data_IF_052475346021
#
_entry.id   IF_052475346021
#
_cell.length_a   1.000
_cell.length_b   1.000
_cell.length_c   1.000
_cell.angle_alpha   90.00
_cell.angle_beta   90.00
_cell.angle_gamma   90.00
#
_symmetry.space_group_name_H-M   'P 1'
#
loop_
_entity.id
_entity.type
_entity.pdbx_description
1 polymer ?
#
# COMPACT_ATOMS: atom_id res chain seq x y z
N UNK A 1 -39.77 -15.54 13.78
CA UNK A 1 -38.26 -14.76 14.04
C UNK A 1 -38.40 -14.07 12.70
N UNK A 2 -38.50 -12.75 12.64
CA UNK A 2 -38.83 -11.63 11.46
C UNK A 2 -36.85 -11.87 10.41
N UNK A 3 -37.22 -12.25 9.87
CA UNK A 3 -36.40 -12.55 8.73
C UNK A 3 -35.27 -10.73 8.54
N UNK A 4 -34.18 -10.59 8.89
CA UNK A 4 -33.38 -9.54 8.71
C UNK A 4 -32.74 -9.40 7.52
N UNK A 5 -32.59 -8.01 6.91
CA UNK A 5 -32.55 -7.63 6.00
C UNK A 5 -31.24 -6.68 5.73
N UNK A 6 -30.35 -6.68 5.34
CA UNK A 6 -29.29 -6.22 5.36
C UNK A 6 -29.21 -5.23 3.76
N UNK A 7 -28.62 -4.03 3.89
CA UNK A 7 -28.86 -2.74 2.79
C UNK A 7 -27.41 -1.52 2.82
N UNK A 8 -26.82 -1.61 1.89
CA UNK A 8 -26.33 -0.83 2.10
C UNK A 8 -26.23 0.71 2.28
N UNK A 9 -25.44 1.92 3.45
CA UNK A 9 -26.12 2.65 3.53
C UNK A 9 -26.16 3.58 2.37
N UNK A 10 -27.70 4.59 2.22
CA UNK A 10 -27.61 5.74 1.29
C UNK A 10 -26.36 6.17 1.14
N UNK A 11 -25.97 7.45 2.35
CA UNK A 11 -25.00 8.39 2.07
C UNK A 11 -24.53 7.94 3.39
N UNK A 12 -23.78 9.49 3.53
CA UNK A 12 -22.77 9.56 5.23
C UNK A 12 -24.28 10.07 6.19
N UNK A 13 -23.55 9.57 7.89
CA UNK A 13 -24.36 9.52 8.52
C UNK A 13 -25.43 11.08 8.79
N UNK A 14 -24.01 12.34 8.41
CA UNK A 14 -24.22 13.66 8.24
C UNK A 14 -25.34 14.40 7.42
N UNK A 15 -25.57 13.43 6.29
CA UNK A 15 -26.90 13.57 5.73
C UNK A 15 -27.98 13.13 6.20
N UNK A 16 -28.38 14.04 7.53
CA UNK A 16 -29.56 13.13 8.05
C UNK A 16 -30.72 13.07 7.28
N UNK A 17 -31.46 14.32 7.15
CA UNK A 17 -32.79 14.26 6.18
C UNK A 17 -32.75 12.77 5.06
N UNK A 18 -31.68 12.89 4.00
CA UNK A 18 -31.33 11.40 3.34
C UNK A 18 -31.31 10.20 3.70
N UNK A 19 -31.23 10.01 5.31
CA UNK A 19 -31.50 9.01 6.10
C UNK A 19 -33.00 8.45 6.60
N UNK A 20 -33.09 10.18 7.15
CA UNK A 20 -34.95 9.68 7.42
C UNK A 20 -35.96 9.52 6.31
N UNK A 21 -35.46 10.07 5.57
CA UNK A 21 -36.27 9.83 4.10
C UNK A 21 -36.28 8.06 3.54
N UNK A 22 -34.89 7.93 3.20
CA UNK A 22 -34.30 6.57 3.20
C UNK A 22 -35.47 5.65 4.10
N UNK A 23 -35.35 5.43 5.35
CA UNK A 23 -35.96 4.85 6.70
C UNK A 23 -37.17 4.61 6.41
N UNK A 24 -37.97 5.74 6.07
CA UNK A 24 -39.47 5.91 5.54
C UNK A 24 -40.00 5.19 4.49
N UNK A 25 -38.77 5.27 3.07
CA UNK A 25 -39.41 4.64 1.88
C UNK A 25 -39.27 3.12 2.15
N UNK A 26 -38.06 2.68 2.87
CA UNK A 26 -37.75 1.44 3.28
C UNK A 26 -39.21 0.96 4.19
N UNK A 27 -39.52 1.17 5.12
CA UNK A 27 -41.13 0.78 5.77
C UNK A 27 -42.18 0.74 5.32
N UNK A 28 -42.14 1.90 4.34
CA UNK A 28 -43.15 1.29 2.93
C UNK A 28 -43.51 0.46 2.26
N UNK A 29 -42.10 -0.18 2.14
CA UNK A 29 -41.38 -1.95 1.32
C UNK A 29 -41.93 -2.76 2.61
N UNK A 30 -42.29 -2.65 3.47
CA UNK A 30 -42.21 -3.26 4.67
C UNK A 30 -40.89 -4.13 5.11
N UNK A 31 -39.93 -2.88 4.96
CA UNK A 31 -38.81 -2.98 5.47
C UNK A 31 -38.45 -1.94 6.55
N UNK A 32 -38.44 -2.63 8.35
CA UNK A 32 -38.32 -1.36 9.12
C UNK A 32 -37.19 -1.59 9.74
N UNK A 33 -36.76 -0.51 10.57
CA UNK A 33 -35.08 -0.28 10.55
C UNK A 33 -35.05 -0.83 11.74
N UNK A 34 -34.28 -1.60 11.88
CA UNK A 34 -33.78 -2.08 13.20
C UNK A 34 -32.22 -2.03 13.41
N UNK A 35 -31.38 -1.89 13.17
CA UNK A 35 -29.92 -1.58 13.39
C UNK A 35 -29.52 -0.95 12.26
N UNK A 36 -28.55 0.11 12.96
CA UNK A 36 -27.91 1.20 11.81
C UNK A 36 -26.18 0.83 12.04
N UNK A 37 -25.36 1.07 11.04
CA UNK A 37 -23.70 0.23 11.53
C UNK A 37 -23.08 1.09 10.22
N UNK A 38 -21.84 0.65 10.31
CA UNK A 38 -20.86 1.43 9.42
C UNK A 38 -21.04 1.66 7.80
N UNK A 39 -21.19 0.15 7.35
CA UNK A 39 -21.59 -0.06 5.87
C UNK A 39 -23.18 -0.35 5.93
N UNK A 40 -23.61 -1.01 6.65
CA UNK A 40 -25.18 -1.95 6.38
C UNK A 40 -25.70 -1.07 7.42
N UNK A 41 -27.35 -1.07 6.80
CA UNK A 41 -28.31 -0.90 7.83
C UNK A 41 -29.29 -1.86 7.52
N UNK A 42 -29.62 -2.69 8.74
CA UNK A 42 -30.57 -3.83 9.58
C UNK A 42 -32.06 -3.55 9.03
N UNK A 43 -32.38 -4.50 8.55
CA UNK A 43 -34.28 -4.22 8.37
C UNK A 43 -34.52 -5.29 9.34
N UNK A 44 -36.00 -5.50 9.66
CA UNK A 44 -36.73 -6.43 10.08
C UNK A 44 -37.78 -6.15 8.84
N UNK A 45 -38.43 -7.41 8.14
CA UNK A 45 -39.52 -7.81 7.54
C UNK A 45 -40.65 -7.73 8.12
N UNK A 46 -41.51 -7.19 8.12
CA UNK A 46 -42.68 -6.61 8.15
C UNK A 46 -43.73 -6.64 7.50
N UNK A 47 -44.73 -6.03 7.63
CA UNK A 47 -46.13 -5.01 7.10
C UNK A 47 -45.43 -4.11 6.18
N UNK A 48 -45.43 -3.38 5.59
CA UNK A 48 -45.84 -2.26 4.78
C UNK A 48 -46.56 -1.46 5.71
N UNK A 49 -45.58 -0.08 6.53
CA UNK A 49 -46.53 1.10 7.05
C UNK A 49 -45.45 1.94 6.80
N UNK A 50 -46.18 3.28 7.09
CA UNK A 50 -46.30 4.73 7.07
C UNK A 50 -45.47 4.88 8.68
N UNK A 51 -43.99 5.03 8.53
CA UNK A 51 -43.55 5.58 9.75
C UNK A 51 -42.64 6.62 9.54
N UNK A 52 -42.86 7.95 10.32
CA UNK A 52 -41.48 8.66 10.20
C UNK A 52 -40.46 8.77 11.25
N UNK A 53 -38.90 8.81 10.45
CA UNK A 53 -38.40 8.68 11.34
C UNK A 53 -37.45 9.87 11.14
N UNK A 54 -36.49 10.34 12.44
CA UNK A 54 -36.05 11.25 13.03
C UNK A 54 -34.74 10.78 13.14
N UNK A 55 -33.47 11.21 13.15
CA UNK A 55 -32.38 11.28 13.59
C UNK A 55 -31.81 12.54 14.07
N UNK A 56 -31.34 11.74 15.38
CA UNK A 56 -31.08 13.10 16.60
C UNK A 56 -29.26 12.42 16.70
N UNK A 57 -28.72 14.50 17.01
CA UNK A 57 -27.24 13.35 16.94
C UNK A 57 -26.93 14.65 18.54
N UNK A 58 -26.15 14.17 19.30
CA UNK A 58 -26.04 14.10 20.70
C UNK A 58 -24.67 14.23 20.86
N UNK A 59 -24.09 15.01 22.21
CA UNK A 59 -22.65 15.63 22.23
C UNK A 59 -22.26 14.09 23.16
N UNK A 60 -22.88 13.39 23.61
CA UNK A 60 -22.10 11.70 23.90
C UNK A 60 -23.08 10.71 22.79
N UNK A 61 -21.93 9.57 23.03
CA UNK A 61 -22.34 8.91 21.90
C UNK A 61 -23.33 7.61 22.58
N UNK A 62 -24.24 7.70 23.48
CA UNK A 62 -25.27 7.68 24.14
C UNK A 62 -26.21 8.38 24.78
N UNK A 63 -27.42 8.11 24.28
CA UNK A 63 -28.46 8.94 25.05
C UNK A 63 -29.01 8.68 26.51
N UNK A 64 -29.14 9.88 27.08
CA UNK A 64 -29.72 9.65 29.05
C UNK A 64 -30.95 9.04 28.54
N UNK A 65 -31.58 7.71 29.73
CA UNK A 65 -33.09 6.88 29.89
C UNK A 65 -33.99 8.01 29.94
N UNK A 66 -33.45 9.35 30.58
CA UNK A 66 -34.52 10.09 30.86
C UNK A 66 -34.53 11.21 29.52
N UNK A 67 -33.98 11.21 28.35
CA UNK A 67 -34.31 12.12 27.08
C UNK A 67 -35.04 10.88 26.14
N UNK A 68 -35.09 9.29 26.45
CA UNK A 68 -35.68 8.58 25.44
C UNK A 68 -37.23 8.56 25.91
N UNK A 69 -37.22 8.36 27.56
CA UNK A 69 -38.25 8.65 28.00
C UNK A 69 -39.32 9.94 27.93
N UNK A 70 -38.52 11.10 27.91
CA UNK A 70 -39.05 12.03 26.85
C UNK A 70 -39.73 11.82 25.81
N UNK A 71 -38.85 11.84 24.64
CA UNK A 71 -38.90 11.69 23.46
C UNK A 71 -40.34 10.68 23.53
N UNK A 72 -40.31 9.66 24.06
CA UNK A 72 -41.45 8.61 24.19
C UNK A 72 -42.55 9.03 24.83
N UNK A 73 -42.74 9.48 25.80
CA UNK A 73 -43.83 10.42 26.01
C UNK A 73 -45.02 11.54 25.10
N UNK A 74 -43.94 11.83 23.82
CA UNK A 74 -44.07 12.59 22.77
C UNK A 74 -44.42 11.83 21.59
N UNK A 75 -44.19 10.73 21.62
CA UNK A 75 -44.77 9.58 20.26
C UNK A 75 -43.54 9.11 19.87
N UNK A 76 -42.58 9.39 20.66
CA UNK A 76 -41.44 8.46 19.45
C UNK A 76 -40.56 7.96 20.13
N UNK A 77 -40.64 6.72 19.02
CA UNK A 77 -39.87 5.52 19.95
C UNK A 77 -38.00 5.67 19.72
N UNK A 78 -37.44 5.22 20.62
CA UNK A 78 -36.19 4.78 20.03
C UNK A 78 -35.81 3.61 19.23
N UNK A 79 -35.24 3.44 18.03
CA UNK A 79 -34.78 2.65 17.38
C UNK A 79 -33.78 1.66 17.61
N UNK A 80 -32.63 2.62 17.10
CA UNK A 80 -31.00 2.83 17.27
C UNK A 80 -30.32 3.71 17.53
N UNK A 81 -29.48 3.46 17.83
CA UNK A 81 -27.97 4.17 17.92
C UNK A 81 -26.75 3.88 17.13
N UNK A 82 -26.28 4.82 16.61
CA UNK A 82 -24.48 4.66 16.31
C UNK A 82 -23.59 6.06 16.10
N UNK A 83 -22.73 5.97 16.95
CA UNK A 83 -21.78 6.57 17.42
C UNK A 83 -22.82 7.99 18.41
N UNK A 84 -22.82 9.16 17.52
CA UNK A 84 -23.73 10.07 18.01
C UNK A 84 -24.94 10.37 17.54
N UNK A 85 -25.24 9.28 16.38
CA UNK A 85 -26.34 9.16 15.75
C UNK A 85 -27.31 8.52 16.72
N UNK A 86 -28.74 9.28 17.26
CA UNK A 86 -30.31 8.34 17.31
C UNK A 86 -30.96 8.45 16.62
N UNK A 87 -31.02 7.32 16.44
CA UNK A 87 -32.58 7.27 15.45
C UNK A 87 -33.92 6.93 15.96
N UNK A 88 -34.99 7.98 15.94
CA UNK A 88 -36.16 7.66 17.07
C UNK A 88 -37.20 7.29 15.25
N UNK A 89 -38.40 6.61 15.50
CA UNK A 89 -39.66 6.25 14.38
C UNK A 89 -40.81 6.70 15.24
N UNK A 90 -41.74 7.07 14.91
CA UNK A 90 -43.56 7.60 14.86
C UNK A 90 -43.84 7.14 13.63
N UNK A 91 -45.03 6.10 14.07
CA UNK A 91 -46.43 6.11 12.90
C UNK A 91 -46.74 7.41 12.65
N UNK A 92 -46.85 7.68 11.41
CA UNK A 92 -47.57 8.90 10.69
C UNK A 92 -48.67 9.15 11.18
N UNK A 93 -49.51 8.36 11.78
CA UNK A 93 -50.81 8.16 12.22
C UNK A 93 -51.18 8.86 13.55
N UNK A 94 -49.58 8.84 14.02
CA UNK A 94 -49.65 9.52 15.69
C UNK A 94 -50.04 10.92 15.98
N UNK A 95 -48.94 11.49 14.64
CA UNK A 95 -48.96 13.07 14.42
C UNK A 95 -48.41 13.62 15.23
N UNK A 96 -46.87 13.14 15.48
CA UNK A 96 -45.77 13.47 16.63
C UNK A 96 -45.03 14.38 16.39
N UNK A 97 -45.21 15.76 17.39
CA UNK A 97 -44.99 16.77 16.85
C UNK A 97 -43.67 16.51 16.74
N UNK A 98 -42.46 17.11 16.06
CA UNK A 98 -41.26 17.66 15.57
C UNK A 98 -40.36 17.39 16.96
N UNK A 99 -39.30 16.43 17.15
CA UNK A 99 -38.02 16.39 18.00
C UNK A 99 -37.53 17.97 18.45
N UNK A 100 -37.39 18.85 17.30
CA UNK A 100 -36.95 20.13 17.63
C UNK A 100 -38.00 21.08 16.87
N UNK A 101 -38.33 21.92 17.85
CA UNK A 101 -39.39 22.87 17.59
C UNK A 101 -38.67 24.20 16.76
N UNK A 102 -37.40 24.74 17.47
CA UNK A 102 -36.56 25.58 17.11
C UNK A 102 -35.32 24.96 16.09
N UNK A 103 -34.90 25.09 15.00
CA UNK A 103 -33.99 24.92 14.04
C UNK A 103 -32.44 25.17 14.80
N UNK A 104 -32.57 26.44 15.29
CA UNK A 104 -31.54 27.33 15.99
C UNK A 104 -30.66 26.52 17.47
N UNK A 105 -31.67 25.58 18.05
CA UNK A 105 -32.02 24.61 18.94
C UNK A 105 -31.28 23.64 19.08
N UNK A 106 -31.57 23.10 17.15
CA UNK A 106 -30.90 22.09 16.69
C UNK A 106 -29.38 22.45 16.61
N UNK A 107 -29.53 23.03 16.08
CA UNK A 107 -27.91 23.41 15.43
C UNK A 107 -26.40 23.48 16.82
N UNK A 108 -27.13 23.67 17.92
CA UNK A 108 -26.37 23.42 19.19
C UNK A 108 -26.00 21.95 19.58
N UNK A 109 -26.57 21.10 19.40
CA UNK A 109 -26.09 19.73 19.08
C UNK A 109 -25.26 19.26 18.24
N UNK A 110 -24.93 19.94 16.67
CA UNK A 110 -23.93 19.63 15.82
C UNK A 110 -22.68 20.26 16.39
N UNK A 111 -22.49 20.98 17.32
CA UNK A 111 -21.30 21.81 17.67
C UNK A 111 -20.27 21.02 17.97
N UNK A 112 -20.63 19.91 18.65
CA UNK A 112 -19.53 18.49 19.50
C UNK A 112 -18.43 18.71 18.48
N UNK A 113 -19.57 17.55 16.92
CA UNK A 113 -19.46 16.54 16.40
C UNK A 113 -18.90 17.43 14.88
N UNK A 114 -19.40 19.14 14.69
CA UNK A 114 -18.50 19.77 13.92
C UNK A 114 -17.17 19.79 14.72
N UNK A 115 -16.96 19.99 15.48
CA UNK A 115 -15.50 20.06 16.39
C UNK A 115 -14.21 18.91 16.20
N UNK A 116 -15.04 17.90 16.38
CA UNK A 116 -14.56 16.55 16.38
C UNK A 116 -13.53 16.21 14.51
N UNK A 117 -14.81 16.45 13.78
CA UNK A 117 -14.48 16.98 12.19
C UNK A 117 -13.45 17.78 12.19
N UNK A 118 -13.22 19.16 12.61
CA UNK A 118 -12.30 19.91 12.39
C UNK A 118 -11.07 19.19 13.03
N UNK A 119 -11.07 19.19 14.04
CA UNK A 119 -9.81 18.30 14.69
C UNK A 119 -9.36 17.02 14.00
N UNK A 120 -10.12 16.04 13.34
CA UNK A 120 -9.50 15.15 12.52
C UNK A 120 -9.14 15.56 11.10
N UNK A 121 -10.10 17.00 10.27
CA UNK A 121 -9.44 17.58 9.32
C UNK A 121 -8.26 18.22 9.43
N UNK A 122 -7.61 18.67 10.82
CA UNK A 122 -6.29 19.56 11.18
C UNK A 122 -5.46 18.34 11.36
N UNK A 123 -5.55 17.33 11.99
CA UNK A 123 -4.63 16.57 12.47
C UNK A 123 -4.20 15.52 10.96
N UNK A 124 -4.86 14.91 9.92
CA UNK A 124 -4.93 14.70 8.54
C UNK A 124 -4.29 15.74 7.72
N UNK A 125 -4.91 17.25 7.84
CA UNK A 125 -3.72 18.01 6.72
C UNK A 125 -2.34 17.95 7.38
N UNK A 126 -2.03 17.29 8.75
CA UNK A 126 -0.42 17.37 9.10
C UNK A 126 0.07 16.35 8.17
N UNK A 127 -0.83 14.76 8.99
CA UNK A 127 -0.23 13.74 8.33
C UNK A 127 0.06 13.53 6.85
N UNK A 128 -0.51 14.19 6.52
CA UNK A 128 -0.41 13.88 4.55
C UNK A 128 1.02 14.31 4.35
N UNK A 129 0.95 15.54 4.13
CA UNK A 129 2.24 16.45 3.92
C UNK A 129 3.42 15.76 4.43
N UNK A 130 3.45 14.83 6.07
CA UNK A 130 4.32 14.10 6.54
C UNK A 130 4.56 12.99 5.51
N UNK A 131 3.20 12.04 5.60
CA UNK A 131 3.20 11.05 4.75
C UNK A 131 4.31 10.95 3.09
N UNK A 132 3.87 12.52 2.59
CA UNK A 132 4.71 12.26 1.22
C UNK A 132 5.70 12.92 1.45
N UNK A 133 6.27 13.91 2.42
CA UNK A 133 7.70 14.06 2.37
C UNK A 133 8.67 12.92 3.10
N UNK A 134 8.37 12.08 3.78
CA UNK A 134 9.20 10.91 4.01
C UNK A 134 8.82 9.68 2.87
N UNK A 135 7.71 9.78 2.38
CA UNK A 135 7.74 8.76 1.25
C UNK A 135 8.92 9.70 -0.22
N UNK A 136 8.91 11.04 -0.25
CA UNK A 136 9.89 11.56 -1.29
C UNK A 136 11.34 11.79 -0.50
N UNK A 137 11.64 11.85 0.31
CA UNK A 137 13.12 11.25 1.15
C UNK A 137 13.27 9.93 0.47
N UNK A 138 12.62 8.99 1.16
CA UNK A 138 12.84 7.44 0.88
C UNK A 138 13.18 7.30 -0.87
N UNK A 139 12.56 8.01 -1.61
CA UNK A 139 12.34 7.89 -3.33
C UNK A 139 13.68 8.63 -3.77
N UNK A 140 14.02 9.76 -3.29
CA UNK A 140 14.88 10.85 -3.70
C UNK A 140 16.47 11.51 -3.14
N UNK A 141 16.34 10.84 -1.81
CA UNK A 141 18.00 11.29 -0.97
C UNK A 141 18.73 9.83 -1.26
N UNK A 142 18.05 8.77 -1.73
CA UNK A 142 19.10 7.85 -1.63
C UNK A 142 19.85 7.94 -3.16
N UNK A 143 18.31 8.34 -4.34
CA UNK A 143 19.07 8.89 -5.60
C UNK A 143 18.89 7.85 -6.35
N UNK A 144 18.19 6.19 -5.91
CA UNK A 144 18.15 5.26 -6.75
C UNK A 144 16.53 5.14 -6.60
N UNK A 145 15.82 5.97 -7.33
CA UNK A 145 13.93 5.83 -7.61
C UNK A 145 14.11 4.57 -8.12
N UNK A 146 14.16 4.16 -9.12
CA UNK A 146 14.37 3.04 -10.09
C UNK A 146 14.23 1.51 -9.71
N UNK A 147 15.83 1.47 -8.38
CA UNK A 147 16.19 0.25 -8.15
C UNK A 147 14.86 0.10 -6.63
N UNK A 148 14.38 1.46 -5.76
CA UNK A 148 13.60 1.16 -4.72
C UNK A 148 12.39 0.58 -5.54
N UNK A 149 11.88 1.16 -6.43
CA UNK A 149 10.60 0.78 -7.31
C UNK A 149 10.60 -0.49 -7.53
N UNK A 150 11.30 -1.19 -8.25
CA UNK A 150 11.76 -2.64 -8.59
C UNK A 150 12.04 -3.58 -7.57
N UNK A 151 12.05 -2.85 -6.51
CA UNK A 151 12.55 -3.69 -4.95
C UNK A 151 11.35 -3.88 -4.19
N UNK A 152 9.99 -3.13 -5.36
CA UNK A 152 8.73 -2.91 -4.03
C UNK A 152 8.44 -1.88 -3.17
N UNK A 153 9.74 -1.78 -2.65
CA UNK A 153 9.27 -0.87 -1.33
C UNK A 153 8.60 0.33 -1.14
N UNK A 154 8.53 0.97 -2.68
CA UNK A 154 8.03 2.20 -2.44
C UNK A 154 6.51 1.81 -2.52
N UNK A 155 5.99 0.57 -3.32
CA UNK A 155 4.92 0.43 -3.32
C UNK A 155 3.53 0.55 -2.39
N UNK A 156 3.97 0.19 -1.25
CA UNK A 156 3.26 -0.14 0.00
C UNK A 156 3.05 1.13 0.43
N UNK A 157 4.53 2.21 0.29
CA UNK A 157 3.98 3.52 1.11
C UNK A 157 3.06 4.71 0.01
N UNK A 158 3.64 4.01 -0.90
CA UNK A 158 2.58 5.17 -2.25
C UNK A 158 0.66 4.60 -2.16
N UNK A 159 0.45 3.17 -1.95
CA UNK A 159 -0.53 2.76 -1.73
C UNK A 159 -0.90 3.63 -0.50
N UNK A 160 -0.44 3.58 0.68
CA UNK A 160 -0.67 4.06 1.78
C UNK A 160 -1.01 5.66 1.85
N UNK A 161 -0.19 6.54 0.55
CA UNK A 161 -0.44 7.87 0.93
C UNK A 161 -1.38 7.97 -0.30
N UNK A 162 -2.43 7.30 -1.14
CA UNK A 162 -2.87 6.92 -1.88
C UNK A 162 -4.09 7.06 -0.42
N UNK A 163 -4.42 5.92 0.04
CA UNK A 163 -5.53 5.96 1.22
C UNK A 163 -5.66 7.23 2.00
N UNK A 164 -4.49 7.63 2.68
CA UNK A 164 -4.57 9.08 3.40
C UNK A 164 -5.35 10.45 2.23
N UNK A 165 -4.90 10.33 1.18
CA UNK A 165 -5.65 11.06 0.53
C UNK A 165 -7.09 11.16 0.57
N UNK A 166 -7.59 9.93 0.32
CA UNK A 166 -9.21 9.47 0.03
C UNK A 166 -9.72 10.09 1.81
N UNK A 167 -8.89 9.85 2.87
CA UNK A 167 -9.53 9.58 4.08
C UNK A 167 -9.50 11.14 4.53
N UNK A 168 -8.46 12.37 3.84
CA UNK A 168 -8.70 14.05 3.55
C UNK A 168 -10.30 13.98 3.18
N UNK A 169 -10.16 13.72 1.87
CA UNK A 169 -11.18 13.86 0.48
C UNK A 169 -12.61 14.55 1.45
N UNK A 170 -12.35 12.88 1.84
CA UNK A 170 -13.92 12.30 3.27
C UNK A 170 -13.90 13.23 4.23
N UNK A 171 -13.03 13.52 4.81
CA UNK A 171 -13.00 14.57 5.99
C UNK A 171 -13.58 16.15 5.65
N UNK A 172 -12.80 16.54 4.70
CA UNK A 172 -13.35 17.73 3.71
C UNK A 172 -15.06 17.79 3.55
N UNK A 173 -15.00 16.72 2.83
CA UNK A 173 -16.62 16.35 2.63
C UNK A 173 -17.27 16.57 3.86
N UNK A 174 -17.00 15.52 4.59
CA UNK A 174 -17.85 15.52 6.30
C UNK A 174 -18.29 17.01 6.43
N UNK A 175 -16.76 17.68 7.16
CA UNK A 175 -16.68 18.76 7.88
C UNK A 175 -17.90 20.18 7.02
N UNK A 176 -17.47 20.20 5.70
CA UNK A 176 -18.20 21.09 4.55
C UNK A 176 -20.15 20.88 4.95
N UNK A 177 -20.46 19.55 5.26
CA UNK A 177 -21.79 18.86 5.09
C UNK A 177 -22.33 19.38 6.62
N UNK A 178 -21.60 19.32 7.59
CA UNK A 178 -21.82 19.65 9.00
C UNK A 178 -21.79 20.81 9.09
N UNK A 179 -21.00 22.10 8.60
CA UNK A 179 -21.32 23.45 8.62
C UNK A 179 -22.22 24.27 8.00
N UNK A 180 -21.99 23.36 6.83
CA UNK A 180 -23.48 23.59 5.84
C UNK A 180 -24.65 23.71 6.89
N UNK A 181 -24.97 22.57 6.97
CA UNK A 181 -26.63 21.76 7.95
C UNK A 181 -26.30 23.16 9.29
N UNK A 182 -25.31 23.27 10.06
CA UNK A 182 -25.33 23.81 11.08
C UNK A 182 -25.56 25.78 10.73
N UNK A 183 -25.14 26.08 9.78
CA UNK A 183 -25.54 27.22 9.08
C UNK A 183 -26.87 27.76 8.98
N UNK A 184 -27.37 26.74 8.02
CA UNK A 184 -28.78 26.60 7.52
C UNK A 184 -30.04 26.64 9.05
N UNK A 185 -29.14 25.51 10.00
CA UNK A 185 -30.35 25.58 10.52
C UNK A 185 -30.21 26.72 11.83
N UNK A 186 -29.00 27.60 11.72
CA UNK A 186 -28.81 29.00 12.27
C UNK A 186 -30.14 30.15 11.97
N UNK A 187 -30.07 29.70 10.34
CA UNK A 187 -30.43 30.71 9.59
C UNK A 187 -31.98 30.59 10.02
N UNK A 188 -32.66 29.42 10.32
CA UNK A 188 -33.81 29.15 10.56
C UNK A 188 -34.63 28.00 9.77
N UNK A 189 -33.95 27.42 8.94
CA UNK A 189 -34.52 26.59 8.10
C UNK A 189 -33.90 25.35 8.96
N UNK A 190 -35.16 24.48 8.53
CA UNK A 190 -35.39 23.25 9.08
C UNK A 190 -34.93 21.93 8.62
N UNK A 191 -34.50 21.12 8.66
CA UNK A 191 -33.51 19.81 7.98
C UNK A 191 -35.08 19.52 6.57
N UNK A 192 -34.45 19.05 5.50
CA UNK A 192 -35.53 18.31 4.62
C UNK A 192 -35.55 16.46 5.09
N UNK A 193 -36.57 16.50 5.39
CA UNK A 193 -36.86 15.17 6.01
C UNK A 193 -36.81 14.23 4.72
N UNK A 194 -37.40 14.71 3.67
CA UNK A 194 -37.80 14.28 2.65
C UNK A 194 -36.58 14.58 1.27
N UNK A 195 -35.52 14.82 2.27
CA UNK A 195 -33.86 14.51 0.86
C UNK A 195 -33.94 13.50 0.20
N UNK A 196 -33.79 13.46 -1.43
CA UNK A 196 -33.31 12.60 -2.42
C UNK A 196 -32.08 11.55 -2.14
N UNK A 197 -31.99 10.26 -1.59
CA UNK A 197 -31.30 9.73 -1.09
C UNK A 197 -30.36 8.85 -2.17
N UNK A 198 -31.69 8.82 -3.24
CA UNK A 198 -31.49 7.98 -4.34
C UNK A 198 -29.18 8.17 -5.07
N UNK A 199 -29.74 9.39 -5.29
CA UNK A 199 -28.09 10.33 -6.16
C UNK A 199 -26.68 9.97 -5.34
N UNK A 200 -27.07 9.80 -3.50
CA UNK A 200 -26.04 9.26 -3.27
C UNK A 200 -25.59 7.61 -3.11
N UNK A 201 -26.54 7.39 -3.21
CA UNK A 201 -26.52 5.73 -3.00
C UNK A 201 -25.89 5.15 -4.09
N UNK A 202 -25.07 5.58 -5.15
CA UNK A 202 -24.16 5.29 -6.10
C UNK A 202 -23.15 5.62 -5.83
N UNK A 203 -22.90 6.60 -5.45
CA UNK A 203 -21.39 7.40 -5.07
C UNK A 203 -20.94 6.80 -3.55
N UNK A 204 -21.52 6.47 -2.82
CA UNK A 204 -21.47 5.86 -1.56
C UNK A 204 -21.43 4.39 -1.66
N UNK A 205 -21.34 4.13 -2.57
CA UNK A 205 -21.64 1.99 -2.91
C UNK A 205 -19.94 2.09 -4.02
N UNK A 206 -19.47 3.14 -4.65
CA UNK A 206 -18.08 2.91 -5.65
C UNK A 206 -17.35 2.66 -4.69
N UNK A 207 -16.82 3.83 -3.82
CA UNK A 207 -16.09 4.89 -3.61
C UNK A 207 -15.69 3.77 -2.12
N UNK A 208 -16.10 3.07 -0.99
CA UNK A 208 -15.65 1.99 -0.15
C UNK A 208 -15.45 0.92 -0.95
N UNK A 209 -15.68 0.24 -2.33
CA UNK A 209 -15.61 -0.77 -2.78
C UNK A 209 -13.97 -0.87 -3.24
N UNK A 210 -13.39 0.80 -3.88
CA UNK A 210 -12.63 1.13 -4.41
C UNK A 210 -11.47 1.28 -3.26
N UNK A 211 -11.89 1.34 -2.06
CA UNK A 211 -10.72 1.29 -0.72
C UNK A 211 -10.50 -0.05 -0.68
N UNK A 212 -11.64 -0.79 -0.15
CA UNK A 212 -11.66 -2.51 0.08
C UNK A 212 -10.66 -3.11 -1.00
N UNK A 213 -10.49 -2.60 -2.13
CA UNK A 213 -9.76 -3.22 -3.17
C UNK A 213 -8.72 -2.80 -2.64
N UNK A 214 -8.07 -1.46 -2.88
CA UNK A 214 -7.02 -0.94 -2.83
C UNK A 214 -6.12 -1.37 -1.57
N UNK A 215 -6.96 -1.81 -0.37
CA UNK A 215 -6.76 -1.82 1.15
C UNK A 215 -6.17 -3.42 1.03
N UNK A 216 -6.99 -4.34 -0.02
CA UNK A 216 -6.77 -5.61 -0.15
C UNK A 216 -5.36 -5.89 -1.09
N UNK A 217 -5.46 -5.03 -1.78
CA UNK A 217 -4.09 -5.43 -2.96
C UNK A 217 -2.69 -4.66 -1.75
N UNK A 218 -2.91 -3.40 -0.93
CA UNK A 218 -1.73 -3.21 -0.68
C UNK A 218 -1.53 -4.35 0.48
N UNK A 219 -2.87 -5.21 1.08
CA UNK A 219 -2.27 -6.54 2.16
C UNK A 219 -1.93 -7.60 1.32
N UNK A 220 -2.03 -7.93 0.51
CA UNK A 220 -1.57 -9.29 -0.84
C UNK A 220 -0.51 -8.98 -1.01
N UNK A 221 -0.02 -7.55 -1.70
CA UNK A 221 1.74 -7.48 -1.69
C UNK A 221 2.45 -7.47 -1.18
N UNK A 222 2.83 -7.22 0.19
CA UNK A 222 3.66 -7.56 0.90
C UNK A 222 3.78 -8.96 1.14
N UNK A 223 2.58 -9.50 1.63
CA UNK A 223 3.11 -10.96 1.87
C UNK A 223 3.18 -11.70 0.73
N UNK A 224 2.86 -11.48 -0.62
CA UNK A 224 3.31 -12.02 -1.59
C UNK A 224 4.91 -11.91 -1.80
N UNK A 225 4.91 -10.80 -1.43
CA UNK A 225 6.75 -10.66 -1.29
C UNK A 225 7.30 -11.39 -0.12
N UNK A 226 6.99 -11.34 0.81
CA UNK A 226 7.21 -12.05 1.84
C UNK A 226 7.44 -13.92 1.89
N UNK A 227 6.24 -14.36 1.36
CA UNK A 227 6.31 -15.51 0.82
C UNK A 227 7.34 -15.97 0.15
N UNK A 228 7.62 -15.21 -1.03
CA UNK A 228 8.62 -15.75 -2.01
C UNK A 228 10.33 -15.01 -2.06
N UNK A 229 10.28 -14.39 -1.30
CA UNK A 229 11.37 -13.66 -0.31
C UNK A 229 12.31 -14.80 0.58
N UNK A 230 12.95 -15.20 0.11
CA UNK A 230 13.86 -16.89 0.58
C UNK A 230 15.09 -16.72 0.14
N UNK A 231 16.22 -16.86 1.43
CA UNK A 231 17.55 -17.24 1.81
C UNK A 231 17.91 -19.06 1.61
N UNK A 232 18.90 -19.23 0.55
CA UNK A 232 19.54 -20.07 0.80
C UNK A 232 20.53 -20.88 0.67
N UNK A 233 21.48 -22.01 1.24
CA UNK A 233 22.88 -21.89 0.74
C UNK A 233 23.08 -22.09 -0.53
N UNK A 234 24.00 -21.56 -1.39
CA UNK A 234 24.44 -21.74 -2.57
C UNK A 234 24.83 -23.21 -3.17
N UNK A 235 24.41 -23.87 -3.75
CA UNK A 235 24.86 -25.65 -3.87
C UNK A 235 26.32 -25.51 -4.50
N UNK A 236 27.05 -26.26 -4.38
CA UNK A 236 28.05 -26.77 -5.00
C UNK A 236 28.12 -26.68 -6.83
N UNK A 237 27.07 -27.71 -6.85
CA UNK A 237 26.64 -28.41 -7.90
C UNK A 237 25.99 -26.61 -9.25
N UNK A 238 26.19 -26.98 -10.45
CA UNK A 238 25.60 -25.74 -11.29
C UNK A 238 23.81 -26.22 -11.06
N UNK A 239 22.99 -25.36 -10.83
CA UNK A 239 21.40 -25.64 -10.48
C UNK A 239 20.69 -24.89 -11.24
N UNK A 240 21.56 -24.42 -12.25
CA UNK A 240 20.89 -23.33 -14.01
C UNK A 240 20.15 -22.62 -13.11
N UNK A 241 21.25 -21.89 -12.10
CA UNK A 241 20.66 -20.54 -11.81
C UNK A 241 20.58 -19.92 -13.45
N UNK A 242 20.73 -18.30 -13.71
CA UNK A 242 21.24 -17.40 -14.17
C UNK A 242 22.45 -16.73 -13.29
N UNK A 243 23.25 -16.85 -12.78
CA UNK A 243 24.49 -16.33 -12.02
C UNK A 243 25.73 -16.64 -12.42
N UNK A 244 26.66 -15.93 -12.47
CA UNK A 244 28.27 -15.96 -12.51
C UNK A 244 28.62 -16.61 -11.35
N UNK A 245 29.73 -17.82 -11.29
CA UNK A 245 29.74 -18.57 -10.21
C UNK A 245 31.14 -18.01 -10.28
N UNK A 246 31.69 -18.16 -8.56
CA UNK A 246 33.03 -17.98 -8.52
C UNK A 246 33.87 -19.19 -9.05
N UNK A 247 33.62 -20.07 -9.01
CA UNK A 247 34.64 -21.25 -9.44
C UNK A 247 34.56 -20.86 -11.34
N UNK A 248 33.91 -20.03 -11.98
CA UNK A 248 33.61 -20.31 -13.43
C UNK A 248 34.76 -19.09 -13.63
N UNK A 249 34.69 -17.64 -12.65
CA UNK A 249 35.82 -16.98 -12.45
C UNK A 249 37.19 -17.40 -12.61
N UNK A 250 37.35 -17.95 -11.65
CA UNK A 250 38.65 -18.14 -11.22
C UNK A 250 39.57 -18.95 -11.75
N UNK A 251 38.68 -20.42 -12.25
CA UNK A 251 39.20 -21.20 -12.94
C UNK A 251 40.21 -21.65 -11.97
N UNK A 252 40.48 -21.86 -10.65
CA UNK A 252 41.49 -22.13 -9.90
C UNK A 252 41.10 -23.60 -9.05
N UNK A 253 41.79 -24.89 -9.41
CA UNK A 253 41.80 -26.09 -9.13
C UNK A 253 41.42 -26.20 -7.46
N UNK A 254 42.92 -25.17 -6.56
CA UNK A 254 43.06 -24.89 -5.25
C UNK A 254 41.90 -24.06 -4.69
N UNK A 255 40.77 -23.51 -5.46
CA UNK A 255 39.99 -22.76 -5.03
C UNK A 255 38.97 -23.60 -4.18
N UNK A 256 38.87 -23.38 -2.47
CA UNK A 256 37.93 -23.68 -1.68
C UNK A 256 37.08 -22.93 -1.64
N UNK A 257 35.39 -22.84 -1.08
CA UNK A 257 34.42 -22.61 -0.65
C UNK A 257 35.06 -21.75 0.50
N UNK A 258 34.95 -20.75 1.61
CA UNK A 258 34.89 -20.28 2.50
C UNK A 258 33.49 -20.25 2.91
N UNK A 259 33.17 -20.90 4.31
CA UNK A 259 32.06 -21.11 4.54
C UNK A 259 31.40 -20.28 6.00
N UNK A 260 30.53 -19.47 6.08
CA UNK A 260 30.06 -18.51 7.16
C UNK A 260 28.48 -19.05 7.32
N UNK A 261 28.24 -20.19 8.22
CA UNK A 261 26.42 -20.41 8.76
C UNK A 261 26.14 -19.75 9.93
N UNK A 262 25.00 -19.16 9.84
CA UNK A 262 24.63 -18.47 10.47
C UNK A 262 22.77 -19.06 10.32
N UNK A 263 22.37 -20.15 11.37
CA UNK A 263 20.62 -20.46 11.00
C UNK A 263 20.98 -21.54 9.95
N UNK A 264 21.46 -22.45 9.91
CA UNK A 264 21.45 -23.83 8.58
C UNK A 264 21.90 -22.79 7.28
N UNK A 265 22.16 -21.47 7.18
CA UNK A 265 22.59 -20.77 5.99
C UNK A 265 23.95 -20.51 6.07
N UNK A 266 24.44 -21.07 4.82
CA UNK A 266 26.10 -20.04 4.86
C UNK A 266 26.36 -18.65 3.99
N UNK A 267 26.07 -17.77 5.01
CA UNK A 267 26.08 -16.65 4.29
C UNK A 267 27.43 -15.97 3.33
N UNK A 268 28.11 -16.56 3.68
CA UNK A 268 29.54 -16.59 2.79
C UNK A 268 28.83 -16.93 1.48
N UNK A 269 28.45 -18.10 1.30
CA UNK A 269 27.79 -19.06 -0.29
C UNK A 269 26.10 -19.09 -0.29
N UNK A 270 25.98 -17.95 -0.95
CA UNK A 270 24.25 -18.07 -0.35
C UNK A 270 23.43 -17.24 -1.67
N UNK A 271 22.25 -17.78 -2.08
CA UNK A 271 21.45 -16.94 -2.48
C UNK A 271 20.23 -16.76 -2.15
N UNK A 272 19.67 -15.47 -2.57
CA UNK A 272 18.39 -15.00 -2.03
C UNK A 272 17.11 -14.78 -3.33
N UNK A 273 16.42 -15.20 -3.28
CA UNK A 273 14.95 -15.08 -4.21
C UNK A 273 14.07 -14.14 -3.83
N UNK A 274 14.04 -13.05 -4.74
CA UNK A 274 12.69 -12.11 -4.24
C UNK A 274 11.83 -11.71 -5.35
N UNK A 275 10.80 -11.19 -5.27
CA UNK A 275 9.61 -10.53 -6.41
C UNK A 275 8.90 -9.49 -5.63
N UNK A 276 8.73 -8.72 -6.98
CA UNK A 276 8.15 -7.24 -6.89
C UNK A 276 7.45 -7.09 -8.45
N UNK A 277 6.48 -6.32 -8.45
CA UNK A 277 5.75 -6.46 -9.31
C UNK A 277 6.10 -5.53 -10.95
N UNK A 278 7.41 -4.98 -10.61
CA UNK A 278 7.70 -4.16 -11.47
C UNK A 278 9.68 -4.94 -11.92
N UNK A 279 10.11 -6.39 -10.94
CA UNK A 279 10.53 -7.08 -11.36
C UNK A 279 10.17 -8.42 -11.06
N UNK A 280 9.27 -9.47 -11.66
CA UNK A 280 9.18 -10.57 -10.72
C UNK A 280 9.80 -11.88 -10.45
N UNK A 281 11.01 -11.61 -10.80
CA UNK A 281 11.94 -12.46 -11.11
C UNK A 281 13.70 -11.14 -9.90
N UNK A 282 13.85 -11.92 -9.51
CA UNK A 282 14.84 -11.25 -8.58
C UNK A 282 15.60 -12.15 -7.85
N UNK A 283 17.35 -12.56 -8.04
CA UNK A 283 18.23 -12.82 -7.31
C UNK A 283 19.68 -11.61 -6.85
N UNK A 284 19.76 -12.23 -5.51
CA UNK A 284 21.09 -11.50 -5.09
C UNK A 284 21.82 -13.23 -4.71
N UNK A 285 22.74 -12.48 -5.27
CA UNK A 285 23.94 -14.07 -4.59
C UNK A 285 25.43 -13.69 -4.41
N UNK A 286 25.61 -14.50 -3.29
CA UNK A 286 27.08 -13.90 -2.82
C UNK A 286 27.73 -15.55 -2.71
N UNK A 287 29.04 -15.38 -3.00
CA UNK A 287 30.14 -16.58 -3.21
C UNK A 287 31.31 -15.59 -2.72
N UNK A 288 31.93 -16.98 -1.93
CA UNK A 288 33.51 -17.00 -1.16
C UNK A 288 34.37 -17.57 -1.84
N UNK A 289 35.78 -17.38 -1.60
CA UNK A 289 36.37 -19.10 -1.42
C UNK A 289 37.89 -18.70 -0.93
N UNK A 290 38.48 -19.36 -0.62
CA UNK A 290 40.38 -19.19 -0.23
C UNK A 290 40.75 -19.75 -1.53
N UNK A 291 41.67 -19.79 -2.14
CA UNK A 291 42.61 -20.45 -2.84
C UNK A 291 44.18 -20.79 -1.59
N UNK A 292 44.01 -22.18 -1.91
CA UNK A 292 45.35 -22.89 -0.89
C UNK A 292 46.81 -22.30 -1.16
N UNK A 293 47.79 -21.93 -0.21
CA UNK A 293 49.06 -21.33 -0.52
C UNK A 293 49.15 -19.50 -1.53
N UNK A 294 48.00 -19.33 -1.87
CA UNK A 294 48.35 -17.75 -2.36
C UNK A 294 47.81 -16.69 -1.22
N UNK A 295 48.52 -15.83 -1.43
CA UNK A 295 48.30 -14.74 -0.81
C UNK A 295 47.64 -13.27 -1.89
N UNK A 296 47.14 -12.29 -1.07
CA UNK A 296 46.87 -11.05 -1.77
C UNK A 296 48.13 -10.00 -2.39
N UNK A 297 48.29 -9.65 -3.70
CA UNK A 297 49.59 -8.59 -3.93
C UNK A 297 49.91 -7.78 -3.00
N UNK A 298 49.40 -7.46 -2.27
CA UNK A 298 49.50 -6.60 -0.89
C UNK A 298 50.05 -7.14 0.43
N UNK A 299 50.05 -8.25 0.74
CA UNK A 299 50.44 -9.49 1.37
C UNK A 299 49.63 -8.96 2.52
N UNK A 300 47.90 -8.70 2.52
CA UNK A 300 47.13 -8.86 3.41
C UNK A 300 46.72 -9.77 3.75
N UNK A 301 46.61 -11.06 3.60
CA UNK A 301 46.90 -12.19 4.06
C UNK A 301 46.35 -13.18 2.80
N UNK A 302 45.53 -14.36 3.53
CA UNK A 302 45.43 -15.40 2.26
C UNK A 302 44.23 -14.95 1.31
N UNK A 303 44.77 -15.03 -0.03
CA UNK A 303 43.85 -14.55 -1.02
C UNK A 303 42.22 -15.72 -1.03
N UNK A 304 41.68 -14.40 -0.93
CA UNK A 304 40.07 -14.80 -0.66
C UNK A 304 39.19 -14.17 -1.67
N UNK A 305 39.14 -14.60 -2.99
CA UNK A 305 38.03 -14.28 -4.01
C UNK A 305 37.05 -14.37 -3.53
N UNK A 306 36.22 -13.05 -3.80
CA UNK A 306 34.44 -13.24 -4.06
C UNK A 306 33.85 -12.82 -5.00
N UNK A 307 32.78 -13.09 -5.19
CA UNK A 307 31.79 -12.32 -6.54
C UNK A 307 30.22 -12.17 -5.47
N UNK A 308 30.05 -11.14 -5.71
CA UNK A 308 28.11 -10.97 -5.28
C UNK A 308 27.62 -10.37 -6.86
N UNK A 309 26.27 -11.08 -7.46
CA UNK A 309 25.70 -10.70 -8.26
C UNK A 309 23.83 -10.36 -7.73
N UNK A 310 23.22 -9.52 -8.51
CA UNK A 310 22.41 -8.80 -8.33
C UNK A 310 21.44 -9.20 -10.04
N UNK A 311 20.38 -9.80 -9.84
CA UNK A 311 19.89 -9.92 -11.54
C UNK A 311 18.28 -9.71 -10.90
N UNK A 312 17.81 -8.67 -12.42
CA UNK A 312 16.71 -8.70 -12.12
C UNK A 312 15.84 -8.83 -13.62
N UNK A 313 14.57 -9.60 -13.92
CA UNK A 313 14.18 -9.95 -14.87
C UNK A 313 12.99 -9.06 -14.81
N UNK A 314 12.93 -7.91 -15.22
CA UNK A 314 11.85 -6.41 -15.65
C UNK A 314 10.17 -6.97 -16.44
N UNK A 315 9.56 -6.25 -15.34
CA UNK A 315 7.95 -6.28 -16.19
C UNK A 315 8.38 -5.52 -17.65
N UNK A 316 8.70 -3.97 -17.38
CA UNK A 316 8.86 -3.65 -18.53
C UNK A 316 10.34 -3.16 -18.74
N UNK A 317 10.75 -2.91 -20.26
CA UNK A 317 12.06 -2.71 -20.31
C UNK A 317 12.50 -1.13 -20.22
N UNK A 318 11.39 -0.32 -20.28
CA UNK A 318 11.63 1.19 -19.98
C UNK A 318 12.36 1.17 -18.54
N UNK A 319 12.52 0.09 -18.15
CA UNK A 319 13.33 0.23 -16.32
C UNK A 319 14.59 -0.07 -16.41
N UNK A 320 15.04 -0.62 -17.77
CA UNK A 320 16.70 -1.21 -17.91
C UNK A 320 17.50 -0.38 -17.13
N UNK A 321 17.58 0.89 -18.20
CA UNK A 321 18.87 2.04 -18.29
C UNK A 321 18.92 2.18 -17.43
N UNK A 322 17.15 3.31 -16.38
CA UNK A 322 17.28 3.61 -15.53
C UNK A 322 17.90 2.91 -14.44
N UNK A 323 17.60 1.67 -14.31
CA UNK A 323 18.13 0.31 -13.12
C UNK A 323 19.49 0.20 -13.36
N UNK A 324 20.03 0.31 -14.43
CA UNK A 324 21.34 0.17 -14.64
C UNK A 324 22.23 1.06 -14.25
N UNK A 325 21.17 2.53 -13.86
CA UNK A 325 22.30 3.84 -13.17
C UNK A 325 22.19 4.09 -11.76
N UNK A 326 20.81 3.47 -11.11
CA UNK A 326 20.53 3.13 -10.18
C UNK A 326 21.61 1.99 -9.26
N UNK A 327 21.81 1.09 -10.06
CA UNK A 327 22.76 0.06 -9.13
C UNK A 327 23.60 0.52 -9.16
N UNK A 328 24.70 1.01 -10.00
CA UNK A 328 25.98 1.82 -10.10
C UNK A 328 25.88 2.97 -8.89
N UNK A 329 25.11 3.51 -8.72
CA UNK A 329 24.82 4.44 -7.60
C UNK A 329 25.06 4.17 -6.00
N UNK A 330 23.85 2.76 -6.44
CA UNK A 330 23.58 2.38 -5.05
C UNK A 330 24.96 1.06 -4.52
N UNK A 331 25.63 0.69 -5.45
CA UNK A 331 26.78 0.25 -5.12
C UNK A 331 28.26 0.33 -4.76
N UNK A 332 28.29 1.45 -5.46
CA UNK A 332 29.70 2.51 -5.56
C UNK A 332 29.34 3.69 -5.01
N UNK A 333 31.03 3.71 -4.47
CA UNK A 333 31.58 4.96 -3.92
C UNK A 333 30.86 6.25 -5.22
N UNK A 334 31.12 7.75 -4.06
CA UNK A 334 30.78 8.69 -5.71
C UNK A 334 31.72 8.64 -6.31
N UNK A 335 32.95 8.87 -6.04
CA UNK A 335 34.30 8.83 -6.34
C UNK A 335 34.42 7.41 -7.86
N UNK A 336 33.98 6.36 -8.02
CA UNK A 336 33.74 5.28 -8.54
C UNK A 336 32.65 5.35 -9.95
N UNK A 337 31.87 6.27 -9.44
CA UNK A 337 30.56 6.27 -9.96
C UNK A 337 31.33 7.08 -11.58
N UNK A 338 31.77 8.09 -11.92
CA UNK A 338 32.47 8.95 -12.74
C UNK A 338 33.14 7.95 -13.66
N UNK A 339 34.08 6.71 -12.71
CA UNK A 339 35.08 6.14 -13.45
C UNK A 339 34.50 4.83 -14.06
N UNK A 340 33.08 4.56 -14.47
CA UNK A 340 32.67 3.24 -15.03
C UNK A 340 32.67 3.45 -16.56
N UNK A 341 33.20 2.78 -17.65
CA UNK A 341 33.37 2.80 -19.04
C UNK A 341 32.21 1.89 -19.71
N UNK A 342 31.94 2.47 -20.52
CA UNK A 342 30.57 1.90 -20.88
C UNK A 342 31.36 1.37 -22.34
N UNK A 343 31.03 0.12 -22.86
CA UNK A 343 31.89 -0.86 -23.53
C UNK A 343 30.82 -1.03 -24.67
N UNK A 344 31.11 -0.70 -25.86
CA UNK A 344 30.27 -2.01 -26.99
C UNK A 344 30.28 -3.39 -26.91
N UNK A 345 28.81 -4.05 -26.66
CA UNK A 345 28.95 -5.84 -26.61
C UNK A 345 27.67 -6.26 -27.91
N UNK A 346 28.47 -6.99 -28.75
CA UNK A 346 27.52 -7.58 -29.78
C UNK A 346 26.48 -7.81 -29.56
N UNK A 347 25.91 -8.71 -27.77
CA UNK A 347 25.06 -9.05 -27.32
C UNK A 347 24.09 -8.30 -26.32
N UNK A 348 25.01 -7.21 -25.91
CA UNK A 348 23.95 -6.36 -24.55
C UNK A 348 23.84 -5.46 -25.30
N UNK A 349 22.35 -4.92 -24.72
CA UNK A 349 22.14 -3.14 -25.18
C UNK A 349 22.96 -2.18 -24.21
N UNK A 350 23.63 -2.68 -23.17
CA UNK A 350 24.07 -1.65 -22.24
C UNK A 350 24.84 -2.53 -21.73
N UNK A 351 26.45 -2.12 -21.67
CA UNK A 351 27.68 -2.82 -20.77
C UNK A 351 28.42 -1.81 -20.22
N UNK A 352 28.66 -1.71 -18.37
CA UNK A 352 28.85 -0.73 -18.23
C UNK A 352 29.94 -1.28 -16.90
N UNK A 353 31.29 -0.90 -17.15
CA UNK A 353 32.70 -1.75 -16.30
C UNK A 353 33.45 -0.56 -15.40
N UNK A 354 33.41 -1.08 -14.80
CA UNK A 354 34.58 -0.52 -13.57
C UNK A 354 35.68 -1.45 -13.09
N UNK A 355 36.95 -1.00 -13.21
CA UNK A 355 38.02 -2.23 -12.81
C UNK A 355 39.01 -1.37 -11.79
N UNK A 356 39.62 -1.70 -10.92
CA UNK A 356 40.61 -1.47 -10.46
C UNK A 356 41.59 -2.30 -9.60
N UNK A 357 42.42 -2.40 -9.53
CA UNK A 357 43.49 -3.94 -8.97
C UNK A 357 42.12 -4.55 -7.60
N UNK A 358 42.53 -5.81 -7.62
CA UNK A 358 42.23 -6.23 -7.22
C UNK A 358 40.30 -6.38 -6.65
N UNK A 359 39.25 -5.16 -7.98
CA UNK A 359 38.08 -5.36 -7.67
C UNK A 359 37.63 -4.65 -8.76
N UNK A 360 36.30 -5.58 -9.64
CA UNK A 360 35.97 -5.31 -10.59
C UNK A 360 34.42 -5.34 -10.13
N UNK A 361 33.83 -4.08 -11.28
CA UNK A 361 32.01 -4.46 -11.20
C UNK A 361 31.97 -4.39 -12.82
N UNK A 362 30.28 -4.82 -12.78
CA UNK A 362 29.72 -4.67 -13.93
C UNK A 362 28.60 -4.62 -14.20
N UNK A 363 27.87 -3.65 -14.57
CA UNK A 363 26.52 -3.87 -14.90
C UNK A 363 26.07 -3.62 -16.18
N UNK A 364 25.56 -4.80 -16.50
CA UNK A 364 24.54 -4.92 -18.03
C UNK A 364 23.21 -5.31 -17.90
N UNK A 365 22.93 -4.78 -19.54
CA UNK A 365 21.43 -5.03 -19.37
C UNK A 365 21.23 -5.53 -21.08
N UNK A 366 20.17 -6.84 -20.99
CA UNK A 366 19.68 -7.21 -22.60
C UNK A 366 18.46 -6.75 -22.11
N UNK A 367 17.75 -6.63 -23.16
CA UNK A 367 16.11 -6.00 -22.97
C UNK A 367 15.25 -5.89 -21.91
N UNK A 368 14.37 -6.88 -21.13
CA UNK A 368 14.03 -6.70 -19.55
C UNK A 368 15.14 -7.63 -18.51
N UNK A 369 16.23 -8.12 -18.94
CA UNK A 369 17.17 -8.34 -17.71
C UNK A 369 18.15 -7.56 -17.68
N UNK A 370 18.60 -7.44 -16.11
CA UNK A 370 19.11 -5.91 -15.93
C UNK A 370 20.24 -7.33 -14.81
N UNK A 371 21.92 -7.34 -14.95
CA UNK A 371 22.47 -7.74 -13.94
C UNK A 371 23.30 -6.54 -13.50
N UNK A 372 23.78 -6.92 -12.28
CA UNK A 372 24.64 -6.48 -11.95
C UNK A 372 26.10 -7.27 -11.08
N UNK A 373 27.02 -7.16 -11.27
CA UNK A 373 28.38 -8.02 -10.71
C UNK A 373 29.67 -7.21 -9.87
N UNK A 374 29.74 -7.71 -8.92
CA UNK A 374 31.11 -7.21 -8.25
C UNK A 374 31.96 -8.33 -8.08
N UNK A 375 33.18 -8.55 -8.19
CA UNK A 375 33.95 -9.21 -8.34
C UNK A 375 35.11 -8.84 -7.39
N UNK A 376 35.54 -9.48 -6.63
CA UNK A 376 37.16 -9.16 -5.39
C UNK A 376 38.30 -10.83 -5.88
N UNK A 377 39.12 -9.96 -6.76
CA UNK A 377 40.14 -11.25 -7.34
C UNK A 377 41.19 -10.47 -8.46
N UNK A 378 41.81 -11.75 -8.90
CA UNK A 378 42.84 -11.06 -10.04
C UNK A 378 42.03 -11.50 -11.28
N UNK A 379 40.81 -12.71 -11.48
CA UNK A 379 40.53 -12.94 -13.06
C UNK A 379 40.84 -11.75 -14.07
N UNK A 380 40.54 -11.90 -15.48
CA UNK A 380 40.56 -11.22 -15.88
C UNK A 380 39.14 -10.14 -16.45
N UNK A 381 39.39 -8.89 -16.31
CA UNK A 381 37.46 -8.70 -16.70
C UNK A 381 36.98 -9.16 -17.80
N UNK A 382 37.61 -9.13 -19.03
CA UNK A 382 36.83 -9.58 -20.05
C UNK A 382 36.49 -11.30 -20.03
N UNK A 383 37.12 -11.74 -19.31
CA UNK A 383 36.83 -13.11 -19.11
C UNK A 383 35.05 -13.50 -17.93
N UNK A 384 35.37 -12.04 -17.20
CA UNK A 384 33.99 -11.89 -16.56
C UNK A 384 32.76 -11.13 -16.99
N UNK A 385 33.06 -10.65 -18.40
CA UNK A 385 32.25 -9.74 -19.46
C UNK A 385 31.92 -11.00 -20.07
N UNK A 386 32.22 -11.77 -20.51
CA UNK A 386 32.10 -13.00 -21.02
C UNK A 386 31.00 -13.79 -20.25
N UNK A 387 31.06 -13.89 -19.33
CA UNK A 387 30.20 -14.79 -18.26
C UNK A 387 29.20 -14.34 -18.22
N UNK A 388 29.00 -12.99 -17.69
CA UNK A 388 27.83 -11.94 -17.42
C UNK A 388 27.25 -12.03 -19.02
N UNK A 389 27.85 -12.00 -19.84
CA UNK A 389 26.88 -11.81 -21.25
C UNK A 389 26.17 -13.23 -21.11
N UNK A 390 26.49 -13.89 -21.68
CA UNK A 390 26.21 -15.56 -21.11
C UNK A 390 24.78 -15.93 -20.90
N UNK A 391 24.85 -15.08 -19.21
CA UNK A 391 23.74 -15.91 -18.36
C UNK A 391 22.65 -14.39 -18.58
N UNK A 392 22.90 -13.69 -19.35
CA UNK A 392 21.90 -12.77 -19.45
C UNK A 392 21.24 -13.35 -20.15
N UNK A 393 21.99 -13.79 -21.12
CA UNK A 393 21.19 -14.44 -22.73
C UNK A 393 20.54 -15.84 -22.44
N UNK A 394 20.79 -16.48 -21.47
CA UNK A 394 20.25 -17.33 -21.10
C UNK A 394 18.70 -16.64 -20.44
N UNK A 395 18.80 -15.77 -19.66
CA UNK A 395 17.44 -14.82 -19.35
C UNK A 395 16.72 -14.46 -19.80
N UNK A 396 17.31 -13.93 -21.18
CA UNK A 396 16.55 -12.81 -22.25
C UNK A 396 15.88 -14.02 -23.00
N UNK A 397 16.03 -14.76 -23.31
CA UNK A 397 16.01 -16.17 -24.58
C UNK A 397 14.43 -16.86 -23.80
N UNK A 398 14.55 -16.94 -22.33
CA UNK A 398 13.20 -17.62 -21.63
C UNK A 398 12.03 -16.47 -21.96
N UNK A 399 12.03 -15.54 -21.78
CA UNK A 399 11.23 -14.81 -22.19
C UNK A 399 10.36 -14.69 -23.47
N UNK A 400 10.79 -15.15 -24.38
CA UNK A 400 10.70 -15.42 -26.15
C UNK A 400 9.60 -17.04 -26.28
N UNK A 401 9.58 -17.56 -25.47
CA UNK A 401 8.74 -18.70 -25.76
C UNK A 401 7.39 -18.72 -24.57
#
# INVERSE_FOLDING_TARGET
MSKIVRKIRPSEYWRIGEHESYFSDMSLKGLHLHKIGTYFIHFKKGEPKRIEYRMEVTKKKSISYEQIDLYEENGWEHVTSYQYFHVFSSPEESNAPEIHTDPAEQAYTLQRLSKILLVNLIAMSLIVPLSFGLLSATWFLDGTPVLRLVEGHIIQQSIMSIILLFYVYYSIGAARAIRSLKRDLKEGKAINHHAPWQNSLHKNSVFPFIFIVVALVSTILPVMQLIKMDTYTLPQEDIGLPIVRLADIEQNPLLKRDEYYIDEVDWANRYSTNWGIFAPVQYEVDESGIVEGKTWLDESGPYSPSISSEVYELTFQAFAAPLVADLIKWNSYEEEIDSYVEIDHATLDELLVYEEEGKKQIVAAKGKVVMYVRYYGYADVDHLIENVAQKIEVLAKKDNI
#
